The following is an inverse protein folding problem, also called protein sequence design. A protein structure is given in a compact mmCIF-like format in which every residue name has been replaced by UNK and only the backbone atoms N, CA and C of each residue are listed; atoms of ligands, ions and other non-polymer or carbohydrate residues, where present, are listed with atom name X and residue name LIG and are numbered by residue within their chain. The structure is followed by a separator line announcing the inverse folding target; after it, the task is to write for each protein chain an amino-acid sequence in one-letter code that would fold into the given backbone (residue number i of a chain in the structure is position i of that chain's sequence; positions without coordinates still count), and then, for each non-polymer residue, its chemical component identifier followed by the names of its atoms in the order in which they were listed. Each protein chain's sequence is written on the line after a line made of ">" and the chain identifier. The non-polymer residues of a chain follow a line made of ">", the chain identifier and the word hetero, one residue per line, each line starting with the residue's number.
data_IF_055191855860
#
_entry.id   IF_055191855860
#
_cell.length_a   1.000
_cell.length_b   1.000
_cell.length_c   1.000
_cell.angle_alpha   90.00
_cell.angle_beta   90.00
_cell.angle_gamma   90.00
#
_symmetry.space_group_name_H-M   'P 1'
#
loop_
_entity.id
_entity.type
_entity.pdbx_description
1 polymer ?
#
# COMPACT_ATOMS: atom_id res chain seq x y z
N UNK A 1 2.98 -8.33 8.86
CA UNK A 1 2.22 -7.53 10.19
C UNK A 1 2.47 -6.03 10.37
N UNK A 2 3.78 -5.69 9.63
CA UNK A 2 4.38 -3.83 10.16
C UNK A 2 3.45 -3.38 9.32
N UNK A 3 2.72 -3.60 7.96
CA UNK A 3 2.52 -3.05 7.03
C UNK A 3 0.58 -2.90 6.80
N UNK A 4 0.53 -4.02 7.65
CA UNK A 4 -1.36 -3.65 7.67
C UNK A 4 -1.95 -2.46 8.31
N UNK A 5 -0.74 -2.37 9.33
CA UNK A 5 -0.89 -0.71 10.22
C UNK A 5 -0.39 0.46 9.17
N UNK A 6 0.92 0.43 8.91
CA UNK A 6 0.85 1.96 8.60
C UNK A 6 0.16 1.91 6.96
N UNK A 7 0.16 0.70 6.50
CA UNK A 7 -1.57 1.19 5.82
C UNK A 7 -2.82 1.54 5.75
N UNK A 8 -3.09 0.81 7.04
CA UNK A 8 -4.31 1.49 7.56
C UNK A 8 -4.03 2.95 8.22
N UNK A 9 -2.73 3.43 8.92
CA UNK A 9 -2.66 4.73 9.02
C UNK A 9 -2.93 5.68 7.61
N UNK A 10 -2.45 4.77 6.55
CA UNK A 10 -2.94 6.01 5.39
C UNK A 10 -4.16 5.54 5.05
N UNK A 11 -4.76 4.47 5.31
CA UNK A 11 -6.14 4.38 4.72
C UNK A 11 -7.29 5.33 5.82
N UNK A 12 -6.58 5.26 7.27
CA UNK A 12 -7.68 6.14 8.23
C UNK A 12 -7.19 7.00 8.10
N UNK A 13 -5.83 7.70 7.80
CA UNK A 13 -5.43 9.07 7.46
C UNK A 13 -6.52 9.92 6.81
N UNK A 14 -5.97 8.58 5.46
CA UNK A 14 -7.25 9.54 4.09
C UNK A 14 -8.67 9.04 4.30
N UNK A 15 -9.09 8.59 5.24
CA UNK A 15 -10.54 8.43 5.67
C UNK A 15 -10.75 9.85 6.86
N UNK A 16 -9.85 9.83 7.53
CA UNK A 16 -9.76 10.76 8.57
C UNK A 16 -9.24 12.34 8.22
N UNK A 17 -9.44 12.55 7.16
CA UNK A 17 -9.23 13.61 6.20
C UNK A 17 -10.71 13.71 5.75
N UNK A 18 -11.56 13.32 5.19
CA UNK A 18 -12.69 13.19 4.47
C UNK A 18 -13.19 13.95 5.57
N UNK A 19 -13.52 13.25 6.62
CA UNK A 19 -13.83 13.52 8.29
C UNK A 19 -13.33 14.85 9.13
N UNK A 20 -12.93 16.04 8.31
CA UNK A 20 -12.78 17.29 8.66
C UNK A 20 -12.82 17.50 10.18
N UNK A 21 -11.91 18.29 10.57
CA UNK A 21 -11.40 18.99 11.84
C UNK A 21 -11.47 18.59 13.31
N UNK A 22 -10.19 18.00 13.65
CA UNK A 22 -9.30 18.56 14.45
C UNK A 22 -8.04 18.06 14.53
N UNK A 23 -7.30 19.07 14.98
CA UNK A 23 -5.89 19.32 15.10
C UNK A 23 -5.13 18.15 16.22
N UNK A 24 -5.25 16.61 16.54
CA UNK A 24 -4.38 16.01 16.84
C UNK A 24 -4.52 14.60 15.59
N UNK A 25 -4.04 14.68 14.74
CA UNK A 25 -3.57 12.67 14.25
C UNK A 25 -3.20 11.36 14.98
N UNK A 26 -3.76 11.53 16.28
CA UNK A 26 -3.27 10.86 17.23
C UNK A 26 -4.47 10.18 17.50
N UNK A 27 -4.51 8.84 16.33
CA UNK A 27 -5.94 7.91 15.88
C UNK A 27 -5.69 7.10 16.92
N UNK A 28 -6.52 6.29 17.40
CA UNK A 28 -6.06 5.12 18.46
C UNK A 28 -5.26 3.89 17.31
N UNK A 29 -5.47 4.06 15.97
CA UNK A 29 -4.83 2.94 15.06
C UNK A 29 -3.15 3.89 15.06
N UNK A 30 -2.98 5.13 15.02
CA UNK A 30 -1.25 5.80 15.08
C UNK A 30 -0.85 4.90 16.42
N UNK A 31 -1.41 4.95 17.50
CA UNK A 31 -1.06 4.40 18.65
C UNK A 31 -0.75 2.60 18.79
N UNK A 32 -1.90 2.19 18.85
CA UNK A 32 -1.49 0.56 18.09
C UNK A 32 -0.48 0.74 17.59
N UNK A 33 -0.12 1.11 16.29
CA UNK A 33 0.91 1.23 15.34
C UNK A 33 2.26 1.47 16.23
N UNK A 34 2.09 2.51 16.80
CA UNK A 34 3.20 2.74 17.21
C UNK A 34 4.07 1.60 18.92
N UNK A 35 2.79 1.58 19.75
CA UNK A 35 2.62 0.65 20.72
C UNK A 35 3.62 -1.22 20.14
N UNK A 36 3.09 -1.42 18.81
CA UNK A 36 3.36 -2.78 17.85
C UNK A 36 4.81 -2.67 17.17
N UNK A 37 5.09 -1.37 16.53
CA UNK A 37 6.21 -1.35 15.75
C UNK A 37 7.22 -0.04 15.66
N UNK A 38 6.82 0.81 16.88
CA UNK A 38 7.57 2.55 17.08
C UNK A 38 9.16 2.03 17.10
N UNK A 39 9.82 0.71 16.66
CA UNK A 39 11.17 0.32 17.29
C UNK A 39 11.35 -0.01 16.13
N UNK A 40 11.17 -0.18 15.04
CA UNK A 40 11.29 -0.86 13.62
C UNK A 40 12.02 0.86 13.09
N UNK A 41 12.80 -0.33 12.03
CA UNK A 41 12.85 0.78 10.99
C UNK A 41 11.91 1.34 10.04
N UNK A 42 11.19 0.57 9.65
CA UNK A 42 10.17 1.21 8.94
C UNK A 42 9.14 2.06 8.94
N UNK A 43 8.98 2.09 10.68
CA UNK A 43 8.14 2.95 11.57
C UNK A 43 9.77 4.52 11.75
N UNK A 44 10.61 4.55 11.63
CA UNK A 44 11.43 5.21 11.71
C UNK A 44 11.11 5.97 10.34
N UNK A 45 11.24 5.11 9.16
CA UNK A 45 11.12 6.00 8.01
C UNK A 45 9.63 6.69 7.41
N UNK A 46 8.51 6.25 8.31
CA UNK A 46 7.52 6.67 8.44
C UNK A 46 7.77 7.38 9.27
N UNK A 47 8.17 8.09 10.37
CA UNK A 47 7.85 9.28 11.14
C UNK A 47 9.11 10.35 10.37
N UNK A 48 10.29 9.92 9.94
CA UNK A 48 10.49 10.95 8.87
C UNK A 48 9.96 10.99 7.56
N UNK A 49 9.15 10.35 7.47
CA UNK A 49 8.76 10.89 5.91
C UNK A 49 7.49 11.77 6.32
N UNK A 50 6.54 12.03 7.84
CA UNK A 50 6.11 12.64 8.20
C UNK A 50 6.76 14.13 9.14
N UNK A 51 7.89 14.12 9.05
CA UNK A 51 8.71 15.28 9.68
C UNK A 51 8.96 16.09 8.34
N UNK A 52 9.57 15.68 7.51
CA UNK A 52 9.97 16.18 6.04
C UNK A 52 8.96 16.47 5.38
N UNK A 53 7.81 16.31 5.49
CA UNK A 53 6.63 16.59 4.97
C UNK A 53 5.69 17.35 5.09
N UNK A 54 4.75 17.94 4.79
CA UNK A 54 3.81 18.67 5.50
C UNK A 54 2.72 18.25 5.03
N UNK A 55 1.37 18.53 5.15
CA UNK A 55 0.18 18.35 5.09
C UNK A 55 -0.38 18.13 3.41
N UNK A 56 0.35 19.20 3.10
CA UNK A 56 -0.20 19.54 1.53
C UNK A 56 0.58 18.35 0.64
N UNK A 57 1.72 17.89 1.27
CA UNK A 57 2.28 17.01 0.24
C UNK A 57 1.95 15.71 0.38
N UNK A 58 1.69 15.03 1.66
CA UNK A 58 0.72 14.04 2.35
C UNK A 58 -0.58 13.95 1.67
N UNK A 59 -1.04 15.11 1.69
CA UNK A 59 -2.47 14.67 0.53
C UNK A 59 -2.66 14.53 -1.25
N UNK A 60 -0.67 15.03 -0.95
CA UNK A 60 -0.91 14.89 -2.45
C UNK A 60 -0.55 13.71 -3.56
N UNK A 61 0.40 13.15 -2.17
CA UNK A 61 0.90 11.16 -2.25
C UNK A 61 -0.36 10.41 -2.02
N UNK A 62 -1.04 10.67 -1.46
CA UNK A 62 -2.59 9.85 -0.83
C UNK A 62 -3.19 10.10 -2.34
N UNK A 63 -3.56 11.08 -2.67
CA UNK A 63 -4.09 11.39 -4.10
C UNK A 63 -3.77 10.50 -5.46
N UNK A 64 -2.24 10.42 -5.26
CA UNK A 64 -1.51 10.07 -6.12
C UNK A 64 -1.46 8.17 -6.50
N UNK A 65 -1.64 8.20 -4.84
CA UNK A 65 -2.05 6.53 -4.63
C UNK A 65 -3.16 5.95 -5.07
N UNK A 66 -4.31 6.92 -4.53
CA UNK A 66 -5.78 6.86 -5.14
C UNK A 66 -5.89 6.82 -6.66
N UNK A 67 -5.36 7.71 -7.64
CA UNK A 67 -5.47 7.48 -8.61
C UNK A 67 -4.75 6.36 -9.57
N UNK A 68 -3.82 5.99 -9.17
CA UNK A 68 -3.13 4.43 -9.31
C UNK A 68 -4.28 3.85 -9.06
N UNK A 69 -4.93 3.79 -8.05
CA UNK A 69 -5.82 2.68 -7.95
C UNK A 69 -6.97 2.62 -8.56
N UNK A 70 -7.66 3.79 -8.93
CA UNK A 70 -8.14 3.97 -10.13
C UNK A 70 -7.83 3.28 -11.85
N UNK A 71 -6.56 3.68 -11.84
CA UNK A 71 -5.40 2.90 -13.32
C UNK A 71 -5.78 1.32 -13.19
N UNK A 72 -5.50 1.27 -12.19
CA UNK A 72 -4.97 -0.88 -12.09
C UNK A 72 -6.39 -0.93 -11.88
N UNK A 73 -7.75 -0.52 -11.51
CA UNK A 73 -9.07 -1.18 -11.82
C UNK A 73 -9.36 -1.24 -12.61
N UNK A 74 -9.02 0.11 -13.94
CA UNK A 74 -9.27 0.38 -15.16
C UNK A 74 -8.73 -0.32 -16.33
N UNK A 75 -7.52 -1.07 -15.72
CA UNK A 75 -6.39 -2.32 -16.38
C UNK A 75 -7.02 -3.33 -16.48
N UNK A 76 -7.48 -4.05 -15.27
CA UNK A 76 -8.17 -4.88 -14.65
C UNK A 76 -9.33 -5.60 -15.64
N UNK A 77 -10.18 -4.09 -15.55
CA UNK A 77 -11.16 -3.89 -16.21
C UNK A 77 -10.96 -4.44 -18.36
N UNK A 78 -9.89 -3.82 -18.38
CA UNK A 78 -9.73 -3.94 -20.29
C UNK A 78 -8.92 -5.09 -20.61
N UNK A 79 -8.85 -6.11 -19.28
CA UNK A 79 -8.29 -7.46 -19.64
C UNK A 79 -6.58 -7.55 -19.46
N UNK A 80 -6.23 -6.33 -19.18
CA UNK A 80 -4.50 -6.38 -19.11
C UNK A 80 -4.43 -7.58 -17.58
N UNK A 81 -3.46 -8.41 -18.17
CA UNK A 81 -3.47 -9.73 -17.40
C UNK A 81 -2.21 -9.60 -16.57
N UNK A 82 -2.28 -10.09 -15.21
CA UNK A 82 -0.72 -10.32 -14.73
C UNK A 82 0.21 -10.71 -15.22
N UNK A 83 1.70 -10.33 -15.07
CA UNK A 83 2.59 -10.94 -15.87
C UNK A 83 2.86 -10.28 -17.32
N UNK A 84 2.16 -9.59 -17.79
CA UNK A 84 2.21 -8.55 -18.69
C UNK A 84 3.07 -7.41 -18.33
N UNK A 85 3.45 -6.78 -19.99
CA UNK A 85 4.18 -5.67 -19.31
C UNK A 85 3.57 -4.81 -18.54
N UNK A 86 2.79 -4.70 -19.07
CA UNK A 86 1.70 -3.27 -18.64
C UNK A 86 1.59 -3.58 -17.67
N UNK A 87 1.34 -4.57 -16.70
CA UNK A 87 0.54 -5.12 -15.48
C UNK A 87 2.04 -5.08 -14.69
N UNK A 88 3.22 -5.28 -15.25
CA UNK A 88 4.36 -5.30 -14.39
C UNK A 88 4.91 -3.68 -13.97
N UNK A 89 4.67 -2.50 -15.07
CA UNK A 89 4.35 -1.50 -15.24
C UNK A 89 3.83 -0.94 -13.84
N UNK A 90 2.62 -0.78 -14.02
CA UNK A 90 1.51 -0.85 -12.58
C UNK A 90 2.02 -1.45 -11.34
N UNK A 91 2.42 -2.53 -11.86
CA UNK A 91 2.91 -3.13 -10.13
C UNK A 91 3.75 -2.28 -9.31
N UNK A 92 5.07 -1.84 -10.69
CA UNK A 92 6.00 -0.96 -10.26
C UNK A 92 5.87 0.21 -9.97
N UNK A 93 4.64 1.34 -10.20
CA UNK A 93 4.45 2.08 -10.05
C UNK A 93 3.39 2.26 -8.77
N UNK A 94 3.04 0.96 -8.60
CA UNK A 94 2.09 1.23 -6.98
C UNK A 94 2.98 0.51 -6.12
N UNK A 95 4.21 0.06 -6.24
CA UNK A 95 5.32 -0.16 -5.33
C UNK A 95 5.98 1.51 -4.87
N UNK A 96 6.21 2.50 -5.90
CA UNK A 96 7.16 3.62 -5.80
C UNK A 96 5.76 4.39 -5.06
N UNK A 97 4.71 4.25 -5.10
CA UNK A 97 4.10 5.15 -4.56
C UNK A 97 3.59 5.02 -3.38
N UNK A 98 4.19 4.07 -2.77
CA UNK A 98 3.82 3.74 -1.42
C UNK A 98 5.65 4.36 -0.50
N UNK A 99 5.15 6.08 -0.89
CA UNK A 99 6.71 6.77 -0.19
C UNK A 99 6.63 6.85 1.21
N UNK A 100 6.12 6.39 2.01
CA UNK A 100 6.23 6.32 3.51
C UNK A 100 7.64 5.45 3.87
N UNK A 101 7.78 4.73 3.66
CA UNK A 101 8.77 4.03 4.01
C UNK A 101 9.52 3.21 2.60
N UNK A 102 10.80 2.40 2.51
CA UNK A 102 11.37 1.42 1.34
C UNK A 102 10.52 0.42 1.76
N UNK A 103 10.34 0.48 0.03
CA UNK A 103 9.32 -0.89 -0.52
C UNK A 103 10.33 -1.95 -1.51
N UNK A 104 11.04 -3.12 -1.03
CA UNK A 104 11.55 -3.89 -1.61
C UNK A 104 10.82 -4.76 -2.27
N UNK A 105 11.18 -5.32 -3.33
CA UNK A 105 10.07 -6.27 -4.04
C UNK A 105 9.75 -7.43 -2.80
N UNK A 106 10.46 -8.11 -2.07
CA UNK A 106 10.09 -9.17 -1.10
C UNK A 106 9.24 -8.22 -0.25
N UNK A 107 9.19 -7.24 0.11
CA UNK A 107 8.27 -6.61 0.80
C UNK A 107 6.87 -6.88 0.24
N UNK A 108 6.99 -5.86 -1.04
CA UNK A 108 6.17 -5.70 -1.84
C UNK A 108 4.96 -6.87 -1.99
N UNK A 109 5.45 -8.28 -2.32
CA UNK A 109 4.87 -9.35 -1.92
C UNK A 109 4.04 -9.99 -0.75
N UNK A 110 4.53 -8.97 0.37
CA UNK A 110 3.82 -9.51 1.24
C UNK A 110 2.81 -8.89 1.28
N UNK A 111 3.15 -7.34 1.45
CA UNK A 111 1.72 -6.61 1.13
C UNK A 111 0.53 -7.00 0.13
N UNK A 112 1.11 -7.94 -1.00
CA UNK A 112 0.24 -8.34 -1.98
C UNK A 112 -0.43 -9.31 -1.36
N UNK A 113 -0.14 -10.16 -0.85
CA UNK A 113 -0.58 -11.71 0.27
C UNK A 113 -1.75 -10.81 1.64
N UNK A 114 -1.42 -9.87 1.69
CA UNK A 114 -2.25 -9.13 3.23
C UNK A 114 -3.38 -8.51 2.14
N UNK A 115 -3.25 -7.48 1.02
CA UNK A 115 -4.25 -7.28 0.43
C UNK A 115 -5.53 -8.26 0.08
N UNK A 116 -5.07 -9.61 -0.45
CA UNK A 116 -6.21 -11.06 -0.23
C UNK A 116 -6.98 -10.85 1.39
N UNK A 117 -5.80 -11.51 2.44
CA UNK A 117 -5.66 -12.11 3.30
C UNK A 117 -6.54 -11.24 3.98
N UNK A 118 -6.11 -9.94 4.09
CA UNK A 118 -6.90 -9.21 5.36
C UNK A 118 -8.56 -8.53 4.64
N UNK A 119 -9.24 -8.79 5.75
CA UNK A 119 -10.50 -8.48 4.94
C UNK A 119 -10.79 -6.88 4.91
N UNK A 120 -9.96 -5.87 5.63
CA UNK A 120 -9.92 -4.73 5.65
C UNK A 120 -9.48 -4.24 3.95
N UNK A 121 -8.36 -5.01 3.46
CA UNK A 121 -7.48 -4.26 2.60
C UNK A 121 -8.18 -5.06 1.22
N UNK A 122 -9.13 -5.88 1.41
CA UNK A 122 -9.67 -6.40 0.46
C UNK A 122 -10.70 -6.11 0.13
N UNK A 123 -11.46 -5.80 1.06
CA UNK A 123 -13.16 -4.55 0.87
C UNK A 123 -12.55 -3.32 0.20
N UNK A 124 -11.41 -2.86 0.76
CA UNK A 124 -10.64 -1.42 0.32
C UNK A 124 -10.65 -1.71 -1.81
N UNK A 125 -9.56 -2.54 -1.74
CA UNK A 125 -9.48 -2.80 -3.24
C UNK A 125 -10.65 -3.42 -3.84
N UNK A 126 -11.51 -4.54 -3.51
CA UNK A 126 -12.63 -4.84 -3.84
C UNK A 126 -13.48 -3.96 -3.69
N UNK A 127 -13.97 -2.98 -3.45
CA UNK A 127 -14.15 -1.62 -3.15
C UNK A 127 -14.59 -0.82 -4.15
N UNK A 128 -13.36 -0.76 -5.20
CA UNK A 128 -13.04 -0.28 -6.01
C UNK A 128 -13.22 -0.86 -7.33
N UNK A 129 -12.94 -2.02 -7.53
CA UNK A 129 -13.34 -2.97 -8.22
C UNK A 129 -13.67 -4.52 -7.97
N UNK A 130 -14.26 -4.80 -7.75
CA UNK A 130 -14.96 -6.33 -7.88
C UNK A 130 -13.65 -7.41 -8.06
N UNK A 131 -12.73 -7.69 -7.45
CA UNK A 131 -11.87 -8.69 -7.64
C UNK A 131 -10.17 -8.23 -8.11
N UNK A 132 -10.24 -7.13 -7.65
CA UNK A 132 -8.94 -6.11 -7.79
C UNK A 132 -7.88 -6.84 -6.85
N UNK A 133 -8.35 -7.07 -5.47
CA UNK A 133 -7.37 -7.86 -4.63
C UNK A 133 -6.64 -8.87 -5.24
N UNK A 134 -7.51 -9.70 -5.75
CA UNK A 134 -6.58 -10.60 -6.06
C UNK A 134 -5.75 -10.61 -7.52
N UNK A 135 -6.46 -9.74 -8.31
CA UNK A 135 -5.46 -9.05 -9.83
C UNK A 135 -4.65 -8.30 -9.01
N UNK A 136 -4.43 -7.44 -8.34
CA UNK A 136 -3.13 -6.47 -7.67
C UNK A 136 -1.94 -8.02 -6.99
N UNK A 137 -2.41 -8.63 -6.32
CA UNK A 137 -1.86 -9.41 -5.86
C UNK A 137 -0.69 -10.18 -6.78
N UNK A 138 -1.79 -11.14 -8.33
CA UNK A 138 -1.31 -11.56 -9.13
C UNK A 138 -0.22 -10.75 -9.73
N UNK A 139 -0.51 -9.61 -9.84
CA UNK A 139 0.18 -8.41 -10.85
C UNK A 139 1.65 -8.27 -10.14
N UNK A 140 1.65 -7.86 -8.89
CA UNK A 140 2.67 -7.45 -8.21
C UNK A 140 3.85 -8.92 -7.91
N UNK A 141 2.84 -10.46 -7.41
CA UNK A 141 3.54 -11.39 -7.35
C UNK A 141 4.43 -11.58 -8.74
N UNK A 142 3.86 -11.54 -9.69
CA UNK A 142 4.74 -11.59 -11.47
C UNK A 142 5.64 -10.89 -11.53
N UNK A 143 5.29 -9.57 -10.82
CA UNK A 143 6.66 -8.46 -11.46
C UNK A 143 7.48 -8.60 -10.02
N UNK A 144 7.66 -9.45 -9.12
CA UNK A 144 8.31 -9.54 -8.45
C UNK A 144 9.38 -10.96 -8.74
N UNK A 145 8.54 -12.22 -9.00
CA UNK A 145 9.02 -13.21 -9.21
C UNK A 145 10.37 -12.81 -11.18
N UNK A 146 9.85 -11.90 -11.51
CA UNK A 146 10.76 -11.35 -12.71
C UNK A 146 11.60 -10.60 -12.25
N UNK A 147 11.78 -9.74 -11.23
CA UNK A 147 12.90 -9.61 -10.34
C UNK A 147 13.63 -10.31 -9.89
N UNK A 148 13.24 -11.81 -9.36
CA UNK A 148 14.05 -13.01 -9.02
C UNK A 148 13.40 -13.38 -7.58
N UNK A 149 12.53 -12.38 -6.78
CA UNK A 149 11.80 -12.83 -5.71
C UNK A 149 11.46 -14.51 -5.66
N UNK A 150 11.44 -15.16 -4.56
CA UNK A 150 10.56 -16.46 -4.26
C UNK A 150 9.90 -16.10 -3.97
N UNK A 151 8.84 -15.55 -4.48
CA UNK A 151 6.98 -15.59 -4.31
C UNK A 151 6.74 -16.25 -3.37
N UNK A 152 6.92 -17.42 -3.18
CA UNK A 152 6.48 -18.22 -1.98
C UNK A 152 7.05 -18.20 -0.45
N UNK A 153 8.10 -17.75 -0.76
CA UNK A 153 8.61 -17.86 0.65
C UNK A 153 9.40 -16.60 0.92
N UNK A 154 9.01 -15.41 0.26
CA UNK A 154 9.46 -13.97 0.50
C UNK A 154 9.40 -13.21 1.84
N UNK A 155 9.95 -12.54 2.30
CA UNK A 155 10.55 -12.18 3.42
C UNK A 155 10.24 -10.40 3.32
N UNK A 156 9.99 -10.09 5.01
CA UNK A 156 9.93 -8.51 5.05
C UNK A 156 11.39 -8.13 4.98
N UNK A 157 12.09 -7.85 3.92
CA UNK A 157 13.63 -7.45 3.97
C UNK A 157 13.70 -6.80 2.78
#
# INVERSE_FOLDING_TARGET
>A
QLQLILQDIDELSAYAHNMKEDEDMDTPYTDEAHDRWGDSPQWMEYAEYRTRTDDAQQQADLDAVRALELELAQAMRDGVQPGSEAADELALRHRESLTWYHVTPSMHVCLAKMYVNDPRFRAHYDGIEPGLAVWLRDAIEAQAAAEGVDVENARWE
#
